data_IF_118766734884
#
_entry.id   IF_118766734884
#
_cell.length_a   1.000
_cell.length_b   1.000
_cell.length_c   1.000
_cell.angle_alpha   90.00
_cell.angle_beta   90.00
_cell.angle_gamma   90.00
#
_symmetry.space_group_name_H-M   'P 1'
#
loop_
_entity.id
_entity.type
_entity.pdbx_description
1 polymer ?
#
# COMPACT_ATOMS: atom_id res chain seq x y z
N UNK A 1 -12.18 2.47 25.55
CA UNK A 1 -12.12 3.87 24.26
C UNK A 1 -10.88 3.84 23.83
N UNK A 2 -9.65 3.50 24.48
CA UNK A 2 -8.24 3.70 23.98
C UNK A 2 -8.09 2.78 22.54
N UNK A 3 -8.85 1.71 22.43
CA UNK A 3 -8.27 0.38 21.64
C UNK A 3 -9.36 1.19 19.81
N UNK A 4 -10.04 2.36 20.38
CA UNK A 4 -11.18 2.41 19.13
C UNK A 4 -9.94 3.82 18.80
N UNK A 5 -9.26 4.58 19.29
CA UNK A 5 -8.21 5.27 18.81
C UNK A 5 -7.32 4.74 18.37
N UNK A 6 -6.66 3.36 18.21
CA UNK A 6 -5.98 2.78 17.92
C UNK A 6 -6.43 2.21 16.73
N UNK A 7 -7.34 1.66 16.40
CA UNK A 7 -8.48 1.33 15.35
C UNK A 7 -8.11 2.75 14.41
N UNK A 8 -8.82 3.96 14.62
CA UNK A 8 -8.74 4.79 13.96
C UNK A 8 -7.05 5.38 13.13
N UNK A 9 -6.41 5.27 14.74
CA UNK A 9 -5.14 5.83 13.63
C UNK A 9 -4.29 4.49 13.00
N UNK A 10 -4.36 3.27 13.10
CA UNK A 10 -4.20 2.69 12.13
C UNK A 10 -5.21 2.40 10.87
N UNK A 11 -6.28 3.09 10.80
CA UNK A 11 -7.18 3.28 9.66
C UNK A 11 -6.72 4.68 8.68
N UNK A 12 -6.18 5.88 9.74
CA UNK A 12 -5.74 6.80 8.54
C UNK A 12 -4.24 6.68 8.21
N UNK A 13 -3.53 5.66 8.99
CA UNK A 13 -2.25 5.27 8.35
C UNK A 13 -2.40 5.10 6.95
N UNK A 14 -3.25 3.41 7.27
CA UNK A 14 -3.74 3.17 5.84
C UNK A 14 -3.79 3.75 5.01
N UNK A 15 -4.92 4.84 5.10
CA UNK A 15 -5.97 5.67 4.08
C UNK A 15 -4.36 6.76 3.19
N UNK A 16 -3.33 7.05 4.29
CA UNK A 16 -2.10 7.46 3.85
C UNK A 16 -0.98 6.84 3.00
N UNK A 17 -1.52 6.02 3.64
CA UNK A 17 -0.20 4.74 2.85
C UNK A 17 -0.53 4.31 1.55
N UNK A 18 -2.21 4.35 1.54
CA UNK A 18 -3.06 3.63 0.13
C UNK A 18 -2.40 5.14 -0.88
N UNK A 19 -2.58 6.43 -0.55
CA UNK A 19 -2.03 7.45 -1.43
C UNK A 19 -0.68 7.48 -1.72
N UNK A 20 0.28 7.22 -1.16
CA UNK A 20 1.75 7.31 -0.99
C UNK A 20 1.94 5.53 -2.50
N UNK A 21 1.11 4.54 -2.31
CA UNK A 21 1.35 3.84 -3.04
C UNK A 21 0.80 3.79 -4.33
N UNK A 22 -0.28 4.34 -4.65
CA UNK A 22 -0.63 5.23 -6.20
C UNK A 22 0.04 6.09 -7.19
N UNK A 23 0.49 7.19 -6.01
CA UNK A 23 1.03 8.26 -6.35
C UNK A 23 2.81 7.94 -6.50
N UNK A 24 3.67 7.03 -5.30
CA UNK A 24 5.04 6.83 -5.48
C UNK A 24 5.31 6.02 -6.63
N UNK A 25 6.62 5.99 -7.77
CA UNK A 25 7.05 7.34 -7.66
C UNK A 25 7.11 8.70 -8.28
N UNK A 26 6.24 8.01 -9.17
CA UNK A 26 5.83 9.10 -10.79
C UNK A 26 5.49 10.61 -10.33
N UNK A 27 4.59 10.98 -9.02
CA UNK A 27 3.81 12.10 -8.34
C UNK A 27 4.18 12.14 -7.52
N UNK A 28 4.36 13.47 -6.81
CA UNK A 28 4.26 13.63 -5.67
C UNK A 28 3.13 13.51 -4.87
N UNK A 29 3.44 12.99 -3.16
CA UNK A 29 2.52 13.03 -2.26
C UNK A 29 1.90 13.76 -1.85
N UNK A 30 2.75 15.36 -2.06
CA UNK A 30 2.36 16.65 -1.32
C UNK A 30 1.15 17.37 -1.99
N UNK A 31 1.63 16.98 -3.18
CA UNK A 31 0.78 18.05 -4.32
C UNK A 31 0.65 17.36 -5.49
N UNK A 32 -0.65 16.82 -6.30
CA UNK A 32 -1.47 17.83 -5.49
C UNK A 32 -2.65 17.22 -4.42
N UNK A 33 -3.39 17.77 -3.65
CA UNK A 33 -4.09 17.49 -2.60
C UNK A 33 -5.26 16.28 -3.22
N UNK A 34 -6.03 15.52 -2.58
CA UNK A 34 -6.48 14.14 -2.68
C UNK A 34 -7.31 14.40 -3.93
N UNK A 35 -8.09 14.06 -4.99
CA UNK A 35 -8.71 14.13 -6.08
C UNK A 35 -9.07 13.08 -6.87
N UNK A 36 -10.53 12.83 -6.93
CA UNK A 36 -11.12 11.58 -7.86
C UNK A 36 -9.88 11.50 -8.61
N UNK A 37 -9.46 10.36 -9.49
CA UNK A 37 -8.83 10.47 -10.73
C UNK A 37 -9.85 10.78 -11.96
N UNK A 38 -11.14 10.55 -12.13
CA UNK A 38 -11.98 10.61 -13.26
C UNK A 38 -12.62 11.49 -13.59
N UNK A 39 -12.93 12.55 -12.12
CA UNK A 39 -13.40 13.75 -12.36
C UNK A 39 -12.42 15.07 -12.26
N UNK A 40 -11.44 14.73 -11.75
CA UNK A 40 -10.59 15.75 -10.68
C UNK A 40 -10.89 16.33 -10.06
N UNK A 41 -11.87 16.49 -9.00
CA UNK A 41 -12.77 16.81 -8.10
C UNK A 41 -11.74 16.64 -7.17
N UNK A 42 -11.19 17.80 -6.41
CA UNK A 42 -10.61 18.11 -4.78
C UNK A 42 -11.63 17.21 -3.79
N UNK A 43 -10.88 16.23 -3.14
CA UNK A 43 -11.84 15.63 -2.07
C UNK A 43 -12.23 16.30 -0.93
N UNK A 44 -13.23 16.45 0.03
CA UNK A 44 -13.27 17.40 1.67
C UNK A 44 -12.99 16.03 2.17
N UNK A 45 -12.36 17.01 3.52
CA UNK A 45 -11.98 15.72 4.59
C UNK A 45 -12.60 14.40 5.02
N UNK A 46 -14.18 15.10 4.80
CA UNK A 46 -15.19 14.11 5.26
C UNK A 46 -15.37 13.08 4.27
N UNK A 47 -14.48 13.32 2.59
CA UNK A 47 -14.50 12.18 1.93
C UNK A 47 -13.19 11.42 2.06
N UNK A 48 -12.58 11.61 2.96
CA UNK A 48 -11.17 11.35 3.17
C UNK A 48 -11.13 10.42 4.91
N UNK A 49 -12.17 10.30 5.58
CA UNK A 49 -12.75 10.02 6.58
C UNK A 49 -12.46 7.84 6.11
N UNK A 50 -11.47 7.71 6.81
CA UNK A 50 -10.95 6.20 6.26
C UNK A 50 -12.54 5.15 6.73
N UNK A 51 -12.42 4.29 5.64
CA UNK A 51 -13.57 3.09 5.83
C UNK A 51 -15.30 3.97 5.58
N UNK A 52 -15.37 5.30 6.32
CA UNK A 52 -16.67 5.76 6.90
C UNK A 52 -17.27 6.29 5.19
N UNK A 53 -16.37 7.01 4.42
CA UNK A 53 -16.67 7.66 3.47
C UNK A 53 -16.53 6.57 2.92
N UNK A 54 -16.34 5.72 2.42
CA UNK A 54 -16.51 4.67 1.07
C UNK A 54 -17.42 3.61 1.28
N UNK A 55 -18.20 3.77 2.81
CA UNK A 55 -19.52 3.01 3.10
C UNK A 55 -20.72 4.09 2.83
N UNK A 56 -20.53 4.94 3.17
CA UNK A 56 -21.75 6.19 3.05
C UNK A 56 -21.99 6.68 1.16
N UNK A 57 -20.77 6.50 0.49
CA UNK A 57 -20.87 6.67 -1.04
C UNK A 57 -20.89 5.52 -1.85
N UNK A 58 -21.00 4.32 -1.12
CA UNK A 58 -21.01 3.09 -1.99
C UNK A 58 -20.28 2.43 -3.09
N UNK A 59 -18.50 2.71 -2.42
CA UNK A 59 -17.60 2.75 -2.89
C UNK A 59 -17.67 3.74 -4.27
N UNK A 60 -18.33 4.58 -4.42
CA UNK A 60 -17.97 5.51 -5.68
C UNK A 60 -17.83 6.84 -5.17
N UNK A 61 -17.02 7.79 -6.35
CA UNK A 61 -17.45 9.19 -5.86
C UNK A 61 -18.30 9.96 -5.84
N UNK A 62 -18.77 11.04 -4.77
CA UNK A 62 -19.53 11.82 -4.71
C UNK A 62 -20.07 12.31 -5.37
N UNK A 63 -19.08 13.06 -6.77
CA UNK A 63 -19.46 14.10 -7.55
C UNK A 63 -19.78 13.20 -8.81
N UNK A 64 -18.89 12.25 -8.87
CA UNK A 64 -18.71 11.97 -10.46
C UNK A 64 -19.83 10.32 -11.03
N UNK A 65 -19.48 9.65 -9.52
CA UNK A 65 -20.31 7.98 -9.36
C UNK A 65 -19.68 7.43 -9.79
N UNK A 66 -18.01 7.84 -10.51
CA UNK A 66 -17.21 6.46 -10.45
C UNK A 66 -17.05 6.00 -9.39
N UNK A 67 -17.01 4.47 -9.25
CA UNK A 67 -16.25 3.66 -8.53
C UNK A 67 -15.22 3.45 -8.05
N UNK A 68 -14.76 3.63 -6.58
CA UNK A 68 -13.59 3.35 -6.05
C UNK A 68 -13.16 1.77 -5.70
N UNK A 69 -11.46 1.47 -5.98
CA UNK A 69 -11.47 -0.04 -5.68
C UNK A 69 -11.68 -0.55 -3.99
N UNK A 70 -11.84 -1.25 -4.00
CA UNK A 70 -12.79 -1.81 -2.71
C UNK A 70 -11.34 -2.50 -1.75
N UNK A 71 -10.15 -2.36 -2.43
CA UNK A 71 -8.86 -2.46 -1.74
C UNK A 71 -8.29 -1.82 -0.57
N UNK A 72 -8.53 -0.35 -1.11
CA UNK A 72 -8.61 0.88 -0.12
C UNK A 72 -9.15 0.70 1.31
N UNK A 73 -10.32 0.24 1.17
CA UNK A 73 -11.26 -0.26 2.30
C UNK A 73 -10.84 -1.33 3.18
N UNK A 74 -10.24 -2.32 2.13
CA UNK A 74 -9.86 -3.79 3.50
C UNK A 74 -8.70 -3.28 3.56
N UNK A 75 -7.50 -2.46 2.95
CA UNK A 75 -6.71 -2.11 3.29
C UNK A 75 -6.20 -0.88 4.74
N UNK A 76 -7.54 -0.04 4.96
CA UNK A 76 -7.87 0.77 5.91
C UNK A 76 -8.50 -0.05 6.76
N UNK A 77 -8.94 -0.98 7.03
CA UNK A 77 -9.90 -1.96 8.25
C UNK A 77 -8.88 -2.73 8.48
N UNK A 78 -8.13 -3.08 7.77
CA UNK A 78 -6.79 -4.86 7.92
C UNK A 78 -5.43 -3.68 8.87
N UNK A 79 -5.41 -2.13 8.40
CA UNK A 79 -4.23 -1.76 9.38
C UNK A 79 -5.31 -1.52 10.77
N UNK A 80 -6.40 -1.06 10.53
CA UNK A 80 -6.91 -0.81 11.87
C UNK A 80 -7.12 -2.09 12.53
N UNK A 81 -7.53 -2.61 12.05
CA UNK A 81 -6.88 -4.32 13.26
C UNK A 81 -6.31 -4.62 13.55
N UNK A 82 -5.07 -4.36 12.77
CA UNK A 82 -3.53 -4.77 13.41
C UNK A 82 -3.37 -3.53 14.46
N UNK A 83 -3.58 -2.40 14.60
CA UNK A 83 -3.57 -1.65 15.38
C UNK A 83 -4.36 -2.06 16.67
N UNK A 84 -5.58 -2.51 16.78
CA UNK A 84 -6.29 -2.85 17.40
C UNK A 84 -6.06 -4.16 18.35
N UNK A 85 -5.83 -4.87 17.93
CA UNK A 85 -4.74 -6.15 18.23
C UNK A 85 -3.56 -5.35 19.22
N UNK A 86 -3.01 -4.96 18.29
CA UNK A 86 -1.47 -4.05 19.32
C UNK A 86 -2.20 -3.17 20.88
N UNK A 87 -2.97 -2.78 20.53
CA UNK A 87 -4.03 -1.95 21.64
C UNK A 87 -4.16 -3.20 22.58
N UNK A 88 -4.63 -4.07 22.35
CA UNK A 88 -4.77 -5.55 23.25
C UNK A 88 -3.47 -5.95 23.95
N UNK A 89 -2.69 -5.39 23.79
CA UNK A 89 -1.14 -6.46 23.92
C UNK A 89 -0.82 -7.13 23.50
N UNK A 90 -1.73 -8.33 21.46
CA UNK A 90 -1.33 -9.07 21.65
C UNK A 90 -0.38 -9.54 20.61
N UNK A 91 0.05 -8.01 20.04
CA UNK A 91 1.42 -7.81 18.97
C UNK A 91 2.11 -6.65 20.36
N UNK A 92 3.44 -6.80 19.10
CA UNK A 92 4.69 -5.71 20.15
C UNK A 92 4.69 -4.57 18.84
N UNK A 93 5.22 -3.42 19.49
CA UNK A 93 5.40 -2.45 18.14
C UNK A 93 6.12 -2.73 17.11
N UNK A 94 7.39 -3.56 17.28
CA UNK A 94 8.20 -3.96 15.94
C UNK A 94 7.44 -4.85 14.93
N UNK A 95 6.77 -5.68 15.99
CA UNK A 95 5.58 -6.74 14.73
C UNK A 95 4.76 -5.71 14.04
N UNK A 96 3.92 -5.05 14.56
CA UNK A 96 3.17 -3.63 13.80
C UNK A 96 4.07 -3.20 12.58
N UNK A 97 5.37 -2.35 13.08
CA UNK A 97 5.75 -2.03 11.88
C UNK A 97 6.01 -2.72 10.51
N UNK A 98 6.85 -3.76 11.17
CA UNK A 98 7.25 -5.21 9.99
C UNK A 98 5.65 -5.55 9.28
N UNK A 99 4.29 -5.35 10.51
CA UNK A 99 3.19 -5.94 9.54
C UNK A 99 3.05 -5.02 8.51
N UNK A 100 3.17 -3.66 9.26
CA UNK A 100 2.62 -2.62 8.24
C UNK A 100 3.28 -2.31 6.94
N UNK A 101 4.89 -2.50 6.82
CA UNK A 101 5.29 -1.96 6.46
C UNK A 101 5.28 -3.17 4.99
N UNK A 102 5.20 -4.57 5.38
CA UNK A 102 4.78 -5.75 4.60
C UNK A 102 3.78 -5.81 3.51
N UNK A 103 2.72 -5.15 4.42
CA UNK A 103 0.95 -5.33 3.57
C UNK A 103 1.25 -3.87 2.72
N UNK A 104 2.04 -3.06 3.05
CA UNK A 104 2.02 -1.93 2.23
C UNK A 104 3.07 -1.99 0.66
N UNK A 105 4.21 -2.77 1.26
CA UNK A 105 5.04 -3.33 0.20
C UNK A 105 4.43 -4.27 -0.85
N UNK A 106 4.25 -5.34 -0.05
CA UNK A 106 2.90 -6.18 -1.11
C UNK A 106 1.79 -5.79 -2.01
N UNK A 107 1.30 -5.11 -1.12
CA UNK A 107 -0.05 -4.02 -2.00
C UNK A 107 0.65 -3.49 -3.29
N UNK A 108 2.06 -2.56 -3.00
CA UNK A 108 2.33 -1.85 -3.98
C UNK A 108 2.94 -2.52 -5.12
N UNK A 109 3.61 -4.09 -4.75
CA UNK A 109 4.50 -4.50 -5.68
C UNK A 109 3.12 -5.44 -6.40
N UNK A 110 1.89 -6.30 -5.91
CA UNK A 110 0.51 -6.32 -6.55
C UNK A 110 0.23 -5.70 -7.60
N UNK A 111 0.13 -4.36 -7.28
CA UNK A 111 -0.26 -2.97 -8.41
C UNK A 111 0.85 -2.54 -9.34
N UNK A 112 1.71 -2.70 -8.77
CA UNK A 112 2.97 -1.76 -10.22
C UNK A 112 3.90 -2.83 -10.80
N UNK A 113 3.62 -4.19 -9.94
CA UNK A 113 4.72 -5.37 -10.63
C UNK A 113 6.03 -4.38 -10.59
N UNK A 114 6.25 -3.87 -10.33
CA UNK A 114 8.23 -3.64 -9.89
C UNK A 114 8.54 -3.39 -8.67
N UNK A 115 9.44 -4.31 -8.36
CA UNK A 115 10.02 -3.52 -7.11
C UNK A 115 10.99 -2.36 -7.20
N UNK A 116 10.92 -2.01 -6.04
CA UNK A 116 11.47 -0.61 -6.02
C UNK A 116 12.51 -1.23 -4.91
N UNK A 117 14.03 -1.63 -5.33
CA UNK A 117 14.66 -2.40 -5.05
C UNK A 117 15.63 -2.08 -3.34
N UNK A 118 15.66 -0.38 -3.49
CA UNK A 118 15.81 0.14 -2.22
C UNK A 118 14.95 -0.11 -1.16
N UNK A 119 13.46 -0.15 -1.64
CA UNK A 119 12.52 -0.30 -0.74
C UNK A 119 12.34 -1.77 0.04
N UNK A 120 12.74 -2.50 -1.07
CA UNK A 120 13.24 -4.09 -0.19
C UNK A 120 14.01 -4.28 0.26
N UNK A 121 15.28 -4.31 0.01
CA UNK A 121 16.07 -3.78 0.64
C UNK A 121 16.35 -3.53 2.05
N UNK A 122 15.90 -1.81 2.15
CA UNK A 122 15.33 -1.23 3.45
C UNK A 122 14.48 -1.99 4.56
N UNK A 123 13.41 -2.96 3.63
CA UNK A 123 12.73 -3.56 4.57
C UNK A 123 13.34 -4.66 5.23
N UNK A 124 13.88 -5.38 4.44
CA UNK A 124 14.80 -6.56 4.62
C UNK A 124 15.74 -6.11 6.26
N UNK A 125 16.59 -5.15 5.73
CA UNK A 125 17.87 -4.76 6.73
C UNK A 125 16.36 -4.59 8.22
N UNK A 126 15.40 -3.90 7.89
CA UNK A 126 14.80 -3.43 9.36
C UNK A 126 13.89 -5.00 9.89
N UNK A 127 13.58 -5.63 8.86
CA UNK A 127 13.39 -7.19 9.30
C UNK A 127 14.58 -7.37 9.80
N UNK A 128 15.77 -7.86 9.55
CA UNK A 128 16.83 -8.14 10.59
C UNK A 128 17.21 -7.80 11.70
N UNK A 129 16.83 -6.69 11.96
CA UNK A 129 17.07 -5.29 13.02
C UNK A 129 16.54 -5.75 13.99
N UNK A 130 14.88 -6.28 13.27
CA UNK A 130 13.60 -6.69 14.64
C UNK A 130 13.47 -7.75 14.92
N UNK A 131 13.79 -8.40 14.36
CA UNK A 131 13.74 -10.61 14.53
C UNK A 131 15.07 -11.09 14.95
N UNK A 132 16.29 -10.08 14.47
CA UNK A 132 17.45 -10.64 14.75
C UNK A 132 18.06 -11.09 13.59
N UNK A 133 19.57 -11.59 13.71
CA UNK A 133 20.09 -12.24 12.31
C UNK A 133 19.43 -13.79 12.24
N UNK A 134 18.84 -14.19 11.12
CA UNK A 134 18.61 -15.32 10.53
C UNK A 134 18.97 -15.54 9.17
N UNK A 135 19.21 -16.79 9.12
CA UNK A 135 19.91 -17.23 7.57
C UNK A 135 18.84 -17.14 6.40
N UNK A 136 17.13 -17.58 7.28
CA UNK A 136 16.25 -17.09 6.31
C UNK A 136 16.12 -16.29 6.12
N UNK A 137 16.05 -15.03 6.49
CA UNK A 137 16.08 -13.80 5.90
C UNK A 137 17.21 -12.92 5.42
N UNK A 138 18.23 -13.92 5.29
CA UNK A 138 19.34 -13.84 4.68
C UNK A 138 19.20 -14.20 3.00
N UNK A 139 18.64 -15.49 3.01
CA UNK A 139 18.44 -16.26 1.96
C UNK A 139 17.21 -15.61 1.09
N UNK A 140 16.12 -15.10 1.66
CA UNK A 140 15.50 -14.02 0.96
C UNK A 140 15.63 -12.81 1.19
N UNK A 141 16.56 -12.11 1.41
CA UNK A 141 16.94 -10.94 0.80
C UNK A 141 18.23 -11.23 -0.82
N UNK A 142 18.44 -12.12 -0.69
CA UNK A 142 19.72 -12.43 -2.13
C UNK A 142 18.69 -12.91 -2.90
N UNK A 143 17.75 -13.94 -2.63
CA UNK A 143 16.71 -14.18 -3.96
C UNK A 143 15.96 -13.29 -4.35
N UNK A 144 15.45 -11.73 -3.75
CA UNK A 144 14.68 -11.28 -4.09
C UNK A 144 15.67 -10.11 -5.16
N UNK A 145 17.06 -9.88 -4.70
CA UNK A 145 18.28 -9.27 -5.51
C UNK A 145 18.24 -10.02 -6.97
N UNK A 146 18.38 -11.14 -6.46
CA UNK A 146 18.30 -11.97 -7.75
C UNK A 146 17.17 -12.29 -9.12
N UNK A 147 16.39 -11.92 -8.13
CA UNK A 147 14.87 -11.97 -8.72
C UNK A 147 14.81 -10.43 -9.88
N UNK A 148 15.05 -9.74 -9.14
CA UNK A 148 15.02 -8.44 -9.32
C UNK A 148 16.05 -7.57 -10.69
N UNK A 149 16.78 -8.65 -10.82
CA UNK A 149 18.22 -8.88 -11.77
C UNK A 149 17.49 -9.45 -13.11
N UNK A 150 17.02 -10.27 -13.02
CA UNK A 150 16.31 -11.62 -13.64
C UNK A 150 15.65 -10.52 -14.08
N UNK A 151 14.52 -9.61 -13.75
CA UNK A 151 13.63 -9.05 -14.25
C UNK A 151 14.07 -7.72 -15.34
N UNK A 152 14.89 -7.48 -14.94
CA UNK A 152 15.60 -6.54 -15.66
C UNK A 152 16.38 -6.86 -17.12
N UNK A 153 16.53 -8.30 -17.17
CA UNK A 153 17.35 -8.59 -18.44
C UNK A 153 15.93 -9.31 -19.08
N UNK A 154 14.68 -9.67 -18.43
CA UNK A 154 13.56 -9.84 -19.65
C UNK A 154 12.94 -8.72 -20.11
N UNK A 155 12.76 -7.80 -19.34
CA UNK A 155 12.78 -6.14 -19.86
C UNK A 155 13.57 -5.53 -21.27
N UNK A 156 14.44 -5.94 -20.74
CA UNK A 156 15.75 -5.10 -22.23
C UNK A 156 15.27 -5.93 -23.23
N UNK A 157 15.05 -7.42 -23.29
CA UNK A 157 14.48 -8.12 -24.43
C UNK A 157 13.17 -8.12 -25.01
N UNK A 158 12.17 -7.53 -24.32
CA UNK A 158 10.87 -7.38 -24.69
C UNK A 158 10.18 -5.39 -24.75
N UNK A 159 10.88 -4.66 -25.21
CA UNK A 159 10.39 -3.30 -25.28
C UNK A 159 9.16 -3.17 -25.79
N UNK A 160 8.31 -4.20 -26.25
CA UNK A 160 7.09 -3.53 -26.60
C UNK A 160 5.43 -4.20 -26.07
N UNK A 161 5.67 -4.81 -25.02
CA UNK A 161 4.57 -5.32 -24.53
C UNK A 161 4.27 -4.65 -23.24
N UNK A 162 5.14 -3.82 -22.67
CA UNK A 162 4.50 -3.16 -21.43
C UNK A 162 3.60 -1.84 -21.58
N UNK A 163 3.02 -1.17 -22.61
CA UNK A 163 2.38 0.07 -22.60
C UNK A 163 0.95 -0.39 -22.37
N UNK A 164 0.76 -2.28 -22.80
CA UNK A 164 -0.82 -2.60 -23.18
C UNK A 164 -1.29 -2.85 -21.73
N UNK A 165 -0.29 -3.51 -20.95
CA UNK A 165 -0.98 -3.79 -19.55
C UNK A 165 -1.76 -3.16 -18.72
N UNK A 166 -0.69 -1.38 -18.54
CA UNK A 166 -1.64 -0.76 -18.07
C UNK A 166 -3.00 -0.30 -17.93
N UNK A 167 -3.36 -0.41 -19.35
CA UNK A 167 -4.97 -0.18 -19.67
C UNK A 167 -6.18 -1.53 -19.09
N UNK A 168 -5.44 -2.72 -19.34
CA UNK A 168 -6.38 -3.77 -19.04
C UNK A 168 -6.79 -4.11 -17.53
N UNK A 169 -6.40 -3.86 -16.75
CA UNK A 169 -6.74 -4.00 -15.04
C UNK A 169 -7.48 -2.66 -14.92
N UNK A 170 -7.04 -1.33 -15.18
CA UNK A 170 -8.30 -0.35 -15.40
C UNK A 170 -9.74 -0.41 -15.43
N UNK A 171 -10.03 -1.98 -16.15
CA UNK A 171 -11.56 -1.98 -16.81
C UNK A 171 -12.13 -3.10 -15.65
N UNK A 172 -11.06 -4.14 -14.77
CA UNK A 172 -11.69 -5.04 -14.44
C UNK A 172 -11.74 -4.64 -12.73
N UNK A 173 -11.58 -3.36 -12.27
CA UNK A 173 -11.54 -3.62 -10.60
C UNK A 173 -11.90 -2.11 -10.85
#
# INVERSE_FOLDING_TARGET
MIDFYFFLVGSILASFLGLVIDRFPEQSIISPASHCDSCQTRLRPLDLIPILSQIFNRFRCRYCKAPYPVWYALFELGLGLIFLVYSLGLLSLGQVILITAGLTLGIYDFRHQEYPLLVWIFFHLLLMVCSGWNLIMLFFLILGILAHFSDIRMVNCTPKVRQKKSNFWGVLL
#
